data_IF_613631913677
#
_entry.id   IF_613631913677
#
_cell.length_a   1.000
_cell.length_b   1.000
_cell.length_c   1.000
_cell.angle_alpha   90.00
_cell.angle_beta   90.00
_cell.angle_gamma   90.00
#
_symmetry.space_group_name_H-M   'P 1'
#
loop_
_entity.id
_entity.type
_entity.pdbx_description
1 polymer ?
#
# COMPACT_ATOMS: atom_id res chain seq x y z
N UNK A 1 5.79 -17.48 -3.11
CA UNK A 1 7.19 -17.46 -2.88
C UNK A 1 8.07 -17.39 -4.27
N UNK A 2 7.97 -17.61 -5.66
CA UNK A 2 8.22 -17.81 -7.15
C UNK A 2 8.21 -16.06 -7.78
N UNK A 3 6.83 -15.55 -7.11
CA UNK A 3 7.04 -13.76 -7.09
C UNK A 3 7.61 -13.08 -6.10
N UNK A 4 7.29 -13.52 -5.06
CA UNK A 4 8.33 -12.64 -3.80
C UNK A 4 9.68 -13.15 -3.87
N UNK A 5 10.39 -13.65 -4.39
CA UNK A 5 11.74 -14.18 -4.85
C UNK A 5 12.24 -13.05 -5.45
N UNK A 6 11.69 -13.13 -6.78
CA UNK A 6 11.55 -11.58 -7.69
C UNK A 6 11.78 -10.32 -6.53
N UNK A 7 10.57 -10.43 -6.14
CA UNK A 7 10.67 -8.79 -4.99
C UNK A 7 11.91 -8.72 -4.10
N UNK A 8 12.11 -9.96 -3.31
CA UNK A 8 13.45 -10.19 -2.65
C UNK A 8 14.85 -9.31 -3.48
N UNK A 9 14.99 -10.36 -4.69
CA UNK A 9 15.82 -9.69 -5.93
C UNK A 9 15.87 -7.96 -6.13
N UNK A 10 14.64 -7.99 -6.47
CA UNK A 10 14.55 -6.24 -6.32
C UNK A 10 15.11 -5.31 -5.16
N UNK A 11 14.37 -5.69 -4.22
CA UNK A 11 15.16 -4.87 -2.93
C UNK A 11 16.57 -5.09 -2.68
N UNK A 12 16.70 -5.73 -2.91
CA UNK A 12 18.66 -6.20 -2.40
C UNK A 12 19.43 -5.45 -3.26
N UNK A 13 18.99 -5.48 -5.02
CA UNK A 13 19.26 -4.42 -5.98
C UNK A 13 19.28 -2.92 -5.81
N UNK A 14 18.39 -2.90 -5.21
CA UNK A 14 17.90 -0.96 -4.83
C UNK A 14 18.81 -0.74 -3.73
N UNK A 15 18.76 -2.09 -2.22
CA UNK A 15 19.21 -1.59 -1.09
C UNK A 15 20.97 -1.46 -1.18
N UNK A 16 21.75 -2.29 -2.26
CA UNK A 16 23.36 -2.39 -2.49
C UNK A 16 23.75 -1.00 -3.35
N UNK A 17 22.44 -0.52 -4.37
CA UNK A 17 23.02 0.29 -4.71
C UNK A 17 22.71 1.42 -3.98
N UNK A 18 21.84 1.61 -2.90
CA UNK A 18 22.00 3.05 -2.52
C UNK A 18 22.24 2.91 -0.75
N UNK A 19 22.07 2.65 -0.39
CA UNK A 19 22.54 2.34 1.28
C UNK A 19 23.91 2.26 1.49
N UNK A 20 24.89 2.63 2.24
CA UNK A 20 25.70 3.33 2.81
C UNK A 20 26.78 3.98 2.52
N UNK A 21 26.43 4.53 0.97
CA UNK A 21 26.35 5.90 0.58
C UNK A 21 26.99 6.97 1.11
N UNK A 22 27.99 7.96 1.15
CA UNK A 22 29.00 8.66 1.61
C UNK A 22 27.51 9.89 1.62
N UNK A 23 27.33 10.79 2.47
CA UNK A 23 26.41 12.29 2.18
C UNK A 23 27.59 13.01 2.69
N UNK A 24 27.14 14.68 2.07
CA UNK A 24 27.96 15.92 2.38
C UNK A 24 27.95 16.42 3.64
N UNK A 25 27.58 15.43 4.88
CA UNK A 25 27.20 15.84 6.32
C UNK A 25 27.70 15.01 7.06
N UNK A 26 28.55 14.20 6.42
CA UNK A 26 29.23 13.06 7.37
C UNK A 26 28.76 11.98 7.89
N UNK A 27 27.19 11.86 7.18
CA UNK A 27 26.34 10.44 7.09
C UNK A 27 26.49 9.73 5.70
N UNK A 28 25.27 8.73 6.34
CA UNK A 28 25.31 7.69 4.70
C UNK A 28 23.89 7.64 4.43
N UNK A 29 23.99 7.38 3.21
CA UNK A 29 22.44 7.61 2.58
C UNK A 29 21.94 6.03 2.86
N UNK A 30 20.88 5.79 3.17
CA UNK A 30 19.76 4.53 3.79
C UNK A 30 18.57 4.70 2.78
N UNK A 31 17.57 3.60 2.47
CA UNK A 31 16.97 3.01 1.54
C UNK A 31 15.55 3.34 2.67
N UNK A 32 14.20 3.91 1.96
CA UNK A 32 12.96 3.74 2.58
C UNK A 32 12.37 3.31 1.34
N UNK A 33 10.79 2.99 1.73
CA UNK A 33 10.00 2.49 0.70
C UNK A 33 8.48 2.64 1.56
N UNK A 34 8.01 4.17 0.57
CA UNK A 34 7.15 4.93 0.66
C UNK A 34 6.88 5.94 -0.55
N UNK A 35 5.81 6.01 -0.84
CA UNK A 35 5.44 6.58 -2.27
C UNK A 35 4.97 8.26 -1.77
N UNK A 36 4.11 8.36 -0.90
CA UNK A 36 2.90 9.50 -0.66
C UNK A 36 2.26 9.41 -2.04
N UNK A 37 2.09 10.02 -3.22
CA UNK A 37 0.97 10.00 -4.04
C UNK A 37 1.93 10.41 -5.25
N UNK A 38 3.20 10.05 -5.55
CA UNK A 38 4.18 10.03 -6.35
C UNK A 38 4.22 8.59 -7.34
N UNK A 39 3.22 7.27 -6.62
CA UNK A 39 3.12 6.08 -7.60
C UNK A 39 2.23 6.87 -8.60
N UNK A 40 1.32 7.78 -8.24
CA UNK A 40 0.52 8.27 -9.49
C UNK A 40 1.19 8.67 -10.58
N UNK A 41 2.17 9.77 -10.17
CA UNK A 41 3.00 10.45 -11.10
C UNK A 41 3.87 9.73 -11.82
N UNK A 42 4.33 8.72 -11.14
CA UNK A 42 5.54 7.71 -11.86
C UNK A 42 4.60 7.07 -12.75
N UNK A 43 3.04 6.45 -12.25
CA UNK A 43 2.58 5.58 -13.37
C UNK A 43 2.36 6.14 -14.97
N UNK A 44 1.93 7.97 -14.59
CA UNK A 44 1.22 8.55 -15.67
C UNK A 44 2.15 8.62 -16.98
N UNK A 45 4.10 8.60 -16.48
CA UNK A 45 4.81 8.66 -17.10
C UNK A 45 5.25 7.43 -17.50
N UNK A 46 5.16 6.22 -17.16
CA UNK A 46 5.22 4.86 -17.26
C UNK A 46 4.27 4.09 -18.38
N UNK A 47 5.46 3.14 -19.05
CA UNK A 47 4.54 3.06 -20.71
C UNK A 47 4.16 1.32 -19.91
N UNK A 48 3.62 0.66 -20.65
CA UNK A 48 2.76 -1.00 -20.22
C UNK A 48 3.74 -1.52 -19.64
N UNK A 49 3.96 -2.74 -18.53
CA UNK A 49 4.81 -2.96 -17.80
C UNK A 49 4.47 -4.82 -17.81
N UNK A 50 5.47 -5.61 -18.10
CA UNK A 50 5.28 -7.13 -18.12
C UNK A 50 4.39 -7.72 -16.71
N UNK A 51 3.91 -6.93 -16.07
CA UNK A 51 3.13 -7.77 -15.16
C UNK A 51 1.51 -6.82 -15.79
N UNK A 52 1.39 -6.86 -16.74
CA UNK A 52 -0.07 -6.12 -17.05
C UNK A 52 -0.56 -4.78 -17.38
N UNK A 53 0.10 -3.89 -16.04
CA UNK A 53 -0.61 -3.06 -16.39
C UNK A 53 -0.01 -1.54 -17.68
N UNK A 54 -1.38 -1.43 -17.99
CA UNK A 54 -1.35 -0.73 -18.74
C UNK A 54 -0.57 0.82 -18.95
N UNK A 55 0.10 1.50 -19.99
CA UNK A 55 0.57 2.33 -19.89
C UNK A 55 -0.30 3.74 -18.80
N UNK A 56 0.34 4.63 -18.67
CA UNK A 56 -0.35 6.04 -17.80
C UNK A 56 -0.96 5.83 -15.99
N UNK A 57 -1.24 4.10 -16.09
CA UNK A 57 -1.95 3.55 -14.57
C UNK A 57 -1.01 4.14 -13.57
N UNK A 58 -1.69 4.65 -12.35
CA UNK A 58 -0.49 4.33 -11.39
C UNK A 58 0.19 2.95 -10.69
N UNK A 59 1.75 3.41 -10.60
CA UNK A 59 2.61 2.25 -10.34
C UNK A 59 1.62 1.35 -8.79
N UNK A 60 2.23 0.13 -8.39
CA UNK A 60 1.63 0.22 -7.03
C UNK A 60 2.34 0.96 -5.76
N UNK A 61 1.87 1.25 -4.98
CA UNK A 61 1.96 2.04 -3.71
C UNK A 61 2.79 1.53 -2.44
N UNK A 62 3.77 2.26 -2.27
CA UNK A 62 4.55 0.91 -0.87
C UNK A 62 5.26 0.24 -1.15
N UNK A 63 5.06 -0.73 -0.28
CA UNK A 63 5.38 -2.46 -0.38
C UNK A 63 4.20 -2.93 -0.74
N UNK A 64 2.94 -2.50 -1.03
CA UNK A 64 1.56 -3.23 -1.04
C UNK A 64 1.60 -3.47 -2.70
N UNK A 65 0.79 -4.99 -2.43
CA UNK A 65 0.55 -5.34 -3.69
C UNK A 65 0.00 -4.69 -4.84
N UNK A 66 0.47 -4.40 -6.30
CA UNK A 66 -0.13 -4.16 -7.16
C UNK A 66 -1.97 -4.24 -7.07
N UNK A 67 -2.49 -3.51 -7.34
CA UNK A 67 -4.11 -3.19 -6.81
C UNK A 67 -4.94 -4.12 -7.65
N UNK A 68 -6.17 -5.00 -6.86
CA UNK A 68 -6.31 -5.90 -7.30
C UNK A 68 -5.74 -7.38 -8.09
N UNK A 69 -4.29 -7.54 -7.35
CA UNK A 69 -3.43 -8.67 -7.61
C UNK A 69 -3.42 -9.76 -6.11
N UNK A 70 -3.59 -8.95 -5.42
CA UNK A 70 -3.93 -9.88 -3.80
C UNK A 70 -5.09 -10.97 -4.06
N UNK A 71 -5.09 -11.57 -3.96
CA UNK A 71 -6.54 -12.56 -4.44
C UNK A 71 -6.46 -13.68 -3.44
N UNK A 72 -5.13 -13.93 -2.63
CA UNK A 72 -5.38 -14.82 -1.33
C UNK A 72 -5.40 -14.23 0.17
N UNK A 73 -6.28 -13.54 0.16
CA UNK A 73 -6.17 -12.91 1.33
C UNK A 73 -5.40 -11.47 2.27
N UNK A 74 -5.42 -11.72 3.06
CA UNK A 74 -5.02 -10.76 4.35
C UNK A 74 -3.77 -10.81 4.89
N UNK A 75 -3.76 -12.23 5.08
CA UNK A 75 -3.01 -13.33 5.65
C UNK A 75 -1.65 -13.51 4.37
N UNK A 76 -1.77 -13.79 3.24
CA UNK A 76 -1.37 -13.82 2.34
C UNK A 76 -0.42 -12.80 1.98
N UNK A 77 -0.89 -11.49 1.98
CA UNK A 77 -0.38 -9.83 1.30
C UNK A 77 0.81 -9.92 2.96
N UNK A 78 0.33 -10.08 4.36
CA UNK A 78 1.74 -9.51 5.23
C UNK A 78 2.50 -10.83 4.98
N UNK A 79 2.49 -12.00 5.08
CA UNK A 79 3.47 -12.86 4.79
C UNK A 79 4.41 -12.77 3.34
N UNK A 80 4.07 -11.99 2.40
CA UNK A 80 4.40 -11.32 0.94
C UNK A 80 5.67 -10.37 1.66
N UNK A 81 4.70 -9.58 2.16
CA UNK A 81 5.29 -8.10 2.72
C UNK A 81 6.83 -8.20 3.71
N UNK A 82 6.35 -9.13 4.45
CA UNK A 82 7.72 -9.66 5.39
C UNK A 82 8.57 -10.48 4.69
N UNK A 83 8.33 -10.88 3.37
CA UNK A 83 10.01 -11.52 2.89
C UNK A 83 10.87 -10.68 2.41
N UNK A 84 10.44 -8.79 2.64
CA UNK A 84 11.16 -7.98 2.49
C UNK A 84 12.28 -7.47 4.10
N UNK A 85 13.37 -7.16 3.69
CA UNK A 85 14.15 -7.14 5.06
C UNK A 85 14.23 -5.57 6.43
N UNK A 86 13.06 -5.55 6.18
CA UNK A 86 11.75 -4.37 6.96
C UNK A 86 13.54 -3.67 7.95
N UNK A 87 13.93 -4.32 8.57
CA UNK A 87 14.99 -3.77 9.73
C UNK A 87 16.52 -3.39 8.83
N UNK A 88 16.79 -3.70 7.94
CA UNK A 88 17.62 -2.89 6.88
C UNK A 88 16.90 -1.46 6.33
N UNK A 89 15.94 -1.05 6.36
CA UNK A 89 15.06 0.18 5.89
C UNK A 89 14.58 1.09 7.17
N UNK A 90 14.99 2.53 6.81
CA UNK A 90 14.33 3.53 7.48
C UNK A 90 12.80 3.42 7.58
N UNK A 91 12.59 2.47 6.54
CA UNK A 91 10.63 2.53 6.77
C UNK A 91 9.78 2.24 5.51
N UNK A 92 8.87 1.30 5.67
CA UNK A 92 7.92 0.51 4.27
C UNK A 92 6.82 0.89 4.53
N UNK A 93 6.04 0.71 3.95
CA UNK A 93 4.56 1.41 4.11
C UNK A 93 3.87 0.42 3.32
N UNK A 94 3.27 -0.48 4.30
CA UNK A 94 1.85 -1.25 3.96
C UNK A 94 0.47 -0.66 3.58
N UNK A 95 -0.54 -0.87 2.63
CA UNK A 95 -1.85 -0.27 3.18
C UNK A 95 -2.34 -1.35 2.41
N UNK A 96 -3.56 -1.94 3.58
CA UNK A 96 -4.78 -2.56 3.48
C UNK A 96 -6.04 -2.13 2.96
N UNK A 97 -7.38 -2.50 2.78
CA UNK A 97 -8.55 -2.00 2.29
C UNK A 97 -9.43 -3.41 3.60
N UNK A 98 -10.32 -3.08 4.07
CA UNK A 98 -11.41 -3.76 4.63
C UNK A 98 -12.77 -2.93 4.15
N UNK A 99 -13.52 -4.28 4.20
CA UNK A 99 -15.39 -3.69 3.78
C UNK A 99 -15.23 -3.50 5.42
N UNK A 100 -16.58 -2.42 5.90
CA UNK A 100 -16.97 -2.28 6.65
C UNK A 100 -17.41 -2.78 7.63
N UNK A 101 -18.06 -4.14 7.05
CA UNK A 101 -18.80 -5.67 7.45
C UNK A 101 -17.69 -6.52 8.53
N UNK A 102 -16.44 -6.62 8.37
CA UNK A 102 -15.30 -6.75 9.01
C UNK A 102 -15.36 -6.68 10.47
N UNK A 103 -15.91 -5.06 10.86
CA UNK A 103 -15.87 -4.46 11.92
C UNK A 103 -16.60 -4.44 12.92
N UNK A 104 -17.91 -5.37 12.26
CA UNK A 104 -19.57 -5.15 12.99
C UNK A 104 -19.27 -6.22 14.04
N UNK A 105 -18.64 -7.17 14.14
CA UNK A 105 -18.26 -8.33 15.04
C UNK A 105 -17.02 -8.17 15.70
N UNK A 106 -16.69 -8.46 17.40
CA UNK A 106 -15.89 -8.36 18.08
C UNK A 106 -14.52 -9.25 17.62
N UNK A 107 -15.51 -10.78 16.62
CA UNK A 107 -14.37 -11.50 16.70
C UNK A 107 -13.52 -10.79 15.09
N UNK A 108 -14.36 -9.88 14.32
CA UNK A 108 -13.23 -9.19 13.02
C UNK A 108 -12.92 -8.59 13.64
N UNK A 109 -12.81 -7.93 14.65
CA UNK A 109 -12.12 -6.82 15.26
C UNK A 109 -10.85 -7.46 15.81
N UNK A 110 -11.31 -9.06 16.57
CA UNK A 110 -9.97 -9.63 17.23
C UNK A 110 -8.80 -9.93 15.79
N UNK A 111 -9.67 -10.86 15.04
CA UNK A 111 -9.05 -11.24 14.14
C UNK A 111 -7.78 -9.84 13.14
N UNK A 112 -8.31 -8.66 12.93
CA UNK A 112 -7.63 -8.11 12.24
C UNK A 112 -6.46 -7.47 13.33
N UNK A 113 -7.03 -7.34 14.63
CA UNK A 113 -5.57 -7.17 15.71
C UNK A 113 -4.80 -8.44 15.71
N UNK A 114 -5.00 -9.70 15.47
CA UNK A 114 -4.13 -10.79 15.50
C UNK A 114 -2.98 -10.53 14.24
N UNK A 115 -4.01 -10.06 13.23
CA UNK A 115 -3.31 -9.61 11.95
C UNK A 115 -2.01 -9.18 12.02
N UNK A 116 -2.39 -7.90 12.70
CA UNK A 116 -1.60 -7.17 12.84
C UNK A 116 -0.72 -7.49 13.77
N UNK A 117 -0.52 -8.09 15.08
CA UNK A 117 0.26 -8.80 15.58
C UNK A 117 1.06 -9.91 14.93
N UNK A 118 0.48 -10.46 13.82
CA UNK A 118 1.66 -11.63 13.06
C UNK A 118 2.42 -11.22 12.28
N UNK A 119 1.87 -9.89 11.71
CA UNK A 119 2.34 -9.26 10.67
C UNK A 119 4.20 -8.51 11.14
N UNK A 120 3.69 -7.83 12.46
CA UNK A 120 4.99 -7.54 13.33
C UNK A 120 5.76 -8.33 13.95
N UNK A 121 5.38 -9.54 14.30
CA UNK A 121 6.24 -10.84 14.69
C UNK A 121 6.81 -11.61 13.67
N UNK A 122 6.77 -11.43 12.30
CA UNK A 122 7.68 -11.60 11.03
C UNK A 122 8.35 -10.03 11.02
N UNK A 123 8.67 -9.31 11.99
CA UNK A 123 9.90 -8.24 11.47
C UNK A 123 8.98 -7.13 10.32
N UNK A 124 7.67 -6.93 10.53
CA UNK A 124 6.91 -6.40 9.68
C UNK A 124 6.84 -5.08 9.74
N UNK A 125 7.43 -3.71 9.09
CA UNK A 125 7.23 -2.57 9.92
C UNK A 125 6.45 -1.62 9.91
N UNK A 126 5.53 -1.32 9.21
CA UNK A 126 3.93 -0.57 9.25
C UNK A 126 3.08 -0.88 8.54
N UNK A 127 1.78 -1.16 8.79
CA UNK A 127 0.86 -1.70 7.83
C UNK A 127 -0.44 -0.38 8.76
N UNK A 128 -1.53 0.09 7.53
CA UNK A 128 -2.45 0.94 7.48
C UNK A 128 -3.45 0.70 6.96
N UNK A 129 -5.00 1.34 7.52
CA UNK A 129 -6.28 0.61 7.31
C UNK A 129 -7.34 1.37 6.00
N UNK A 130 -7.50 1.20 5.12
CA UNK A 130 -8.65 1.32 4.98
C UNK A 130 -9.85 1.12 5.22
N UNK A 131 -11.05 1.45 5.88
CA UNK A 131 -12.56 0.33 6.13
C UNK A 131 -13.47 1.35 5.51
N UNK A 132 -13.90 1.30 4.02
CA UNK A 132 -14.87 1.52 3.14
C UNK A 132 -15.18 0.83 1.50
N UNK A 133 -16.03 0.36 1.21
CA UNK A 133 -16.26 0.20 0.29
C UNK A 133 -16.01 1.46 -1.05
N UNK A 134 -15.61 0.69 -2.26
CA UNK A 134 -15.62 0.63 -3.25
C UNK A 134 -16.83 1.99 -4.33
N UNK A 135 -17.95 0.86 -3.20
CA UNK A 135 -19.34 1.55 -3.88
C UNK A 135 -19.67 2.89 -3.18
N UNK A 136 -19.30 2.99 -1.88
CA UNK A 136 -19.16 4.43 -0.88
C UNK A 136 -18.29 5.38 -1.84
N UNK A 137 -16.75 4.61 -1.77
CA UNK A 137 -16.17 6.07 -2.42
C UNK A 137 -16.54 6.57 -4.50
N UNK A 138 -17.00 5.50 -4.71
CA UNK A 138 -18.07 5.80 -6.44
C UNK A 138 -19.03 6.98 -5.94
N UNK A 139 -20.04 6.77 -5.04
CA UNK A 139 -20.94 7.18 -4.31
C UNK A 139 -20.56 8.96 -4.17
N UNK A 140 -19.06 9.21 -3.58
CA UNK A 140 -18.76 9.97 -3.21
C UNK A 140 -17.94 11.42 -4.43
N UNK A 141 -17.52 10.24 -5.28
CA UNK A 141 -17.18 10.84 -7.10
C UNK A 141 -18.64 11.34 -7.95
N UNK A 142 -19.76 11.00 -7.51
CA UNK A 142 -20.81 11.22 -7.74
C UNK A 142 -21.58 12.31 -7.02
N UNK A 143 -21.38 12.63 -5.85
CA UNK A 143 -22.39 13.35 -5.06
C UNK A 143 -21.10 13.76 -4.01
N UNK A 144 -19.68 14.72 -4.01
CA UNK A 144 -19.01 14.89 -3.71
C UNK A 144 -19.67 15.99 -2.37
N UNK A 145 -20.85 16.79 -2.35
CA UNK A 145 -21.32 17.83 -1.81
C UNK A 145 -22.01 16.76 -0.70
N UNK A 146 -22.27 15.67 -0.84
CA UNK A 146 -22.56 14.74 0.33
C UNK A 146 -21.60 14.12 1.68
N UNK A 147 -20.53 13.93 0.69
CA UNK A 147 -19.55 13.44 1.51
C UNK A 147 -18.30 14.15 1.74
N UNK A 148 -18.44 15.18 1.95
CA UNK A 148 -17.11 16.52 2.44
C UNK A 148 -16.27 16.03 3.43
N UNK A 149 -16.89 15.20 4.24
CA UNK A 149 -16.01 14.61 5.53
C UNK A 149 -15.61 13.13 5.36
N UNK A 150 -15.83 13.03 4.29
CA UNK A 150 -15.29 11.07 4.08
C UNK A 150 -13.84 11.64 3.91
N UNK A 151 -12.91 11.21 4.81
CA UNK A 151 -11.84 10.50 5.17
C UNK A 151 -11.19 9.42 4.73
N UNK A 152 -10.54 9.41 4.14
CA UNK A 152 -9.33 7.94 3.23
C UNK A 152 -7.98 7.86 3.84
N UNK A 153 -7.73 6.68 4.41
CA UNK A 153 -6.08 6.59 4.16
C UNK A 153 -5.43 6.63 2.75
N UNK A 154 -4.89 7.63 2.47
CA UNK A 154 -3.55 7.48 0.71
C UNK A 154 -2.48 6.34 1.35
N UNK A 155 -1.47 7.42 1.83
CA UNK A 155 -0.34 6.37 1.73
C UNK A 155 0.64 7.13 3.04
N UNK A 156 0.23 6.50 3.60
CA UNK A 156 1.37 7.53 4.89
C UNK A 156 0.49 8.81 5.89
N UNK A 157 -0.65 8.94 5.38
CA UNK A 157 -1.32 9.94 5.97
C UNK A 157 -2.81 10.12 5.34
N UNK A 158 -3.70 10.73 5.82
CA UNK A 158 -5.36 10.70 5.79
C UNK A 158 -5.32 12.09 4.89
N UNK A 159 -6.49 12.20 3.91
CA UNK A 159 -6.97 13.19 3.59
C UNK A 159 -8.34 13.34 3.15
N UNK A 160 -9.53 13.99 2.86
CA UNK A 160 -10.58 13.99 2.31
C UNK A 160 -10.57 13.38 1.00
N UNK A 161 -11.61 12.73 0.80
CA UNK A 161 -11.52 11.78 0.01
C UNK A 161 -12.04 12.62 -1.49
N UNK A 162 -13.06 13.76 -1.00
CA UNK A 162 -13.24 14.87 -2.32
C UNK A 162 -12.41 15.91 -2.64
N UNK A 163 -10.83 15.63 -1.50
CA UNK A 163 -10.09 17.09 -2.21
C UNK A 163 -8.93 16.18 -3.40
N UNK A 164 -8.93 14.73 -3.08
CA UNK A 164 -7.89 13.85 -3.62
C UNK A 164 -8.04 14.11 -5.44
N UNK A 165 -7.13 14.02 -6.14
CA UNK A 165 -7.56 14.22 -7.62
C UNK A 165 -8.17 12.71 -8.48
N UNK A 166 -8.69 13.10 -9.35
CA UNK A 166 -9.69 11.37 -10.12
C UNK A 166 -8.79 10.48 -10.17
N UNK A 167 -7.09 10.74 -10.61
CA UNK A 167 -6.39 9.17 -10.35
C UNK A 167 -6.62 8.95 -9.21
N UNK A 168 -6.01 9.58 -8.23
CA UNK A 168 -5.72 9.22 -6.70
C UNK A 168 -7.06 8.44 -6.13
N UNK A 169 -8.16 9.36 -6.14
CA UNK A 169 -9.43 8.58 -6.03
C UNK A 169 -9.34 7.38 -6.59
N UNK A 170 -9.35 7.08 -8.00
CA UNK A 170 -9.59 5.59 -8.53
C UNK A 170 -8.39 4.68 -8.27
N UNK A 171 -6.94 5.33 -7.62
CA UNK A 171 -6.61 4.37 -7.73
C UNK A 171 -6.88 3.59 -6.42
N UNK A 172 -7.31 4.27 -5.07
CA UNK A 172 -8.01 3.64 -3.64
C UNK A 172 -8.85 3.08 -4.17
N UNK A 173 -9.60 3.43 -4.64
CA UNK A 173 -10.98 2.74 -5.45
C UNK A 173 -10.71 1.38 -5.35
N UNK A 174 -8.94 1.51 -6.83
CA UNK A 174 -9.42 -0.07 -7.34
C UNK A 174 -8.09 -1.16 -6.54
N UNK A 175 -7.97 -0.33 -5.02
CA UNK A 175 -6.53 -1.52 -4.34
C UNK A 175 -8.00 -2.43 -3.42
N UNK A 176 -7.72 -3.39 -3.43
CA UNK A 176 -8.47 -4.95 -2.93
C UNK A 176 -9.30 -4.61 -1.43
N UNK A 177 -10.28 -4.73 -1.72
CA UNK A 177 -10.88 -5.02 -0.68
C UNK A 177 -11.22 -6.30 0.56
N UNK A 178 -10.61 -5.97 1.31
CA UNK A 178 -10.02 -7.62 1.94
C UNK A 178 -11.39 -7.90 3.05
N UNK A 179 -11.50 -9.35 3.04
CA UNK A 179 -12.36 -9.79 4.30
C UNK A 179 -11.60 -10.54 4.80
N UNK A 180 -12.17 -10.91 5.98
CA UNK A 180 -11.28 -11.81 7.50
C UNK A 180 -12.05 -12.63 8.17
#
# INVERSE_FOLDING_TARGET
DYADDLLRRVFETYFKAIDGRPNTKGGHYRVNLLPTTVHVYFGSVVGATPDGRKAGIPLSEGISPVQGMDVNGPTAVIKSAAKIDHLRTGGTLLNQKFTPQVFDTEEGFEKVAKLIRTYFRMDGHHIQFNVVTADTLRKAQQHPEQYRDLIVRVAGYSDYFVDLTPELQEEIIRRTEQLI
#
